data_IF_588236117183
#
_entry.id   IF_588236117183
#
_cell.length_a   1.000
_cell.length_b   1.000
_cell.length_c   1.000
_cell.angle_alpha   90.00
_cell.angle_beta   90.00
_cell.angle_gamma   90.00
#
_symmetry.space_group_name_H-M   'P 1'
#
loop_
_entity.id
_entity.type
_entity.pdbx_description
1 polymer ?
#
# COMPACT_ATOMS: atom_id res chain seq x y z
N UNK A 1 3.74 -19.68 3.39
CA UNK A 1 3.46 -20.93 2.90
C UNK A 1 2.54 -20.25 2.35
N UNK A 2 1.84 -20.18 0.73
CA UNK A 2 0.43 -19.73 0.09
C UNK A 2 0.21 -21.10 -0.35
N UNK A 3 -0.95 -21.56 -0.08
CA UNK A 3 -1.37 -22.94 -0.75
C UNK A 3 -2.96 -22.58 -1.32
N UNK A 4 -2.79 -23.28 -3.10
CA UNK A 4 -3.65 -22.85 -3.79
C UNK A 4 -4.04 -24.06 -4.78
N UNK A 5 -5.08 -24.94 -4.34
CA UNK A 5 -5.37 -26.36 -4.96
C UNK A 5 -3.99 -27.03 -4.78
N UNK A 6 -3.22 -27.84 -5.52
CA UNK A 6 -2.23 -29.07 -5.34
C UNK A 6 -1.01 -27.77 -5.40
N UNK A 7 -1.41 -26.54 -5.68
CA UNK A 7 0.36 -25.68 -5.37
C UNK A 7 0.49 -25.00 -3.90
N UNK A 8 1.72 -25.32 -3.74
CA UNK A 8 2.26 -24.14 -3.20
C UNK A 8 3.64 -23.92 -3.38
N UNK A 9 3.44 -22.28 -2.55
CA UNK A 9 4.53 -21.56 -2.71
C UNK A 9 4.98 -21.37 -1.61
N UNK A 10 6.24 -20.87 -1.72
CA UNK A 10 6.73 -20.72 -0.17
C UNK A 10 6.71 -18.97 0.18
N UNK A 11 6.09 -18.47 -0.66
CA UNK A 11 6.18 -16.67 -0.08
C UNK A 11 5.30 -15.98 -1.70
N UNK A 12 4.60 -15.21 -1.66
CA UNK A 12 4.00 -14.59 -2.51
C UNK A 12 4.64 -14.17 -3.66
N UNK A 13 6.34 -13.98 -3.62
CA UNK A 13 6.94 -13.11 -4.64
C UNK A 13 6.61 -14.46 -5.55
N UNK A 14 7.79 -15.92 -4.96
CA UNK A 14 7.17 -17.08 -5.71
C UNK A 14 6.00 -17.21 -6.47
N UNK A 15 5.08 -17.27 -5.89
CA UNK A 15 3.61 -17.27 -6.22
C UNK A 15 3.61 -16.80 -7.70
N UNK A 16 3.91 -14.97 -7.05
CA UNK A 16 3.38 -13.88 -8.23
C UNK A 16 3.95 -14.02 -9.31
N UNK A 17 5.76 -14.50 -9.47
CA UNK A 17 6.67 -14.76 -10.74
C UNK A 17 6.14 -16.04 -11.36
N UNK A 18 5.85 -16.77 -10.47
CA UNK A 18 5.26 -18.21 -11.12
C UNK A 18 4.06 -17.49 -12.36
N UNK A 19 3.18 -17.52 -11.57
CA UNK A 19 1.84 -16.94 -12.62
C UNK A 19 2.09 -15.84 -13.60
N UNK A 20 2.89 -15.03 -12.82
CA UNK A 20 2.38 -13.88 -14.27
C UNK A 20 3.65 -14.34 -15.36
N UNK A 21 4.81 -15.26 -15.60
CA UNK A 21 5.22 -15.75 -16.29
C UNK A 21 4.68 -16.83 -17.17
N UNK A 22 3.65 -17.08 -16.73
CA UNK A 22 2.35 -18.40 -17.59
C UNK A 22 1.42 -17.46 -18.23
N UNK A 23 0.83 -16.65 -17.54
CA UNK A 23 -0.49 -16.11 -17.95
C UNK A 23 -0.08 -14.15 -17.86
N UNK A 24 0.47 -13.47 -17.83
CA UNK A 24 0.75 -12.75 -18.55
C UNK A 24 1.15 -12.53 -20.07
N UNK A 25 0.24 -12.43 -20.89
CA UNK A 25 -0.01 -12.62 -22.32
C UNK A 25 1.11 -11.65 -22.98
N UNK A 26 1.71 -12.30 -23.78
CA UNK A 26 2.39 -11.75 -24.93
C UNK A 26 1.90 -11.25 -25.98
N UNK A 27 0.90 -12.22 -26.00
CA UNK A 27 -0.23 -12.12 -27.28
C UNK A 27 -1.75 -11.99 -26.89
N UNK A 28 -2.57 -11.19 -28.12
CA UNK A 28 -3.67 -11.54 -27.73
C UNK A 28 -4.37 -12.38 -27.82
N UNK A 29 -5.56 -12.74 -26.66
CA UNK A 29 -6.65 -13.84 -26.54
C UNK A 29 -6.83 -14.41 -27.78
N UNK A 30 -7.15 -15.51 -28.25
CA UNK A 30 -7.34 -16.30 -28.69
C UNK A 30 -8.87 -16.23 -28.94
N UNK A 31 -9.89 -16.52 -29.84
CA UNK A 31 -11.10 -16.25 -30.17
C UNK A 31 -11.78 -17.28 -29.85
N UNK A 32 -12.62 -16.91 -28.78
CA UNK A 32 -12.89 -18.28 -27.78
C UNK A 32 -13.83 -19.35 -28.91
N UNK A 33 -14.48 -18.95 -30.12
CA UNK A 33 -15.11 -19.91 -30.89
C UNK A 33 -14.21 -20.85 -32.07
N UNK A 34 -12.99 -20.69 -32.28
CA UNK A 34 -11.83 -21.53 -32.58
C UNK A 34 -11.99 -22.91 -31.61
N UNK A 35 -12.09 -22.94 -30.66
CA UNK A 35 -12.19 -23.71 -29.45
C UNK A 35 -13.44 -24.78 -28.98
N UNK A 36 -14.75 -23.35 -28.76
CA UNK A 36 -15.42 -23.71 -28.84
C UNK A 36 -16.84 -23.56 -30.12
N UNK A 37 -16.41 -23.84 -31.19
CA UNK A 37 -17.75 -24.20 -32.41
C UNK A 37 -18.49 -24.58 -32.35
N UNK A 38 -19.75 -24.17 -32.73
CA UNK A 38 -21.26 -24.28 -32.74
C UNK A 38 -21.13 -26.05 -32.13
N UNK A 39 -20.10 -27.14 -33.31
CA UNK A 39 -20.28 -28.51 -32.83
C UNK A 39 -19.83 -28.82 -31.53
N UNK A 40 -18.57 -28.13 -31.31
CA UNK A 40 -17.96 -28.29 -29.83
C UNK A 40 -18.99 -28.15 -28.93
N UNK A 41 -20.06 -26.80 -29.07
CA UNK A 41 -20.45 -26.24 -27.82
C UNK A 41 -21.80 -27.39 -27.17
N UNK A 42 -22.22 -27.89 -28.52
CA UNK A 42 -22.90 -29.12 -28.07
C UNK A 42 -22.87 -30.30 -27.73
N UNK A 43 -21.11 -30.59 -27.49
CA UNK A 43 -21.01 -31.99 -27.31
C UNK A 43 -20.49 -31.68 -25.84
N UNK A 44 -20.88 -32.24 -25.10
CA UNK A 44 -20.50 -32.58 -23.07
C UNK A 44 -19.16 -33.09 -23.38
N UNK A 45 -18.96 -33.96 -24.14
CA UNK A 45 -17.97 -35.45 -23.65
C UNK A 45 -16.47 -34.14 -24.55
N UNK A 46 -16.67 -33.65 -25.63
CA UNK A 46 -15.44 -32.26 -26.07
C UNK A 46 -15.33 -31.51 -24.86
N UNK A 47 -16.26 -30.62 -24.66
CA UNK A 47 -16.57 -29.92 -23.67
C UNK A 47 -15.28 -30.28 -22.38
N UNK A 48 -15.86 -31.12 -21.53
CA UNK A 48 -14.92 -31.65 -20.32
C UNK A 48 -13.37 -31.70 -21.09
N UNK A 49 -13.50 -32.58 -22.20
CA UNK A 49 -11.59 -32.80 -22.50
C UNK A 49 -11.16 -31.80 -22.54
N UNK A 50 -12.16 -30.46 -23.31
CA UNK A 50 -11.33 -29.06 -23.37
C UNK A 50 -10.95 -28.38 -21.87
N UNK A 51 -12.32 -28.30 -21.39
CA UNK A 51 -11.56 -28.29 -19.97
C UNK A 51 -10.57 -28.45 -18.94
N UNK A 52 -10.31 -29.64 -18.97
CA UNK A 52 -8.90 -30.05 -18.45
C UNK A 52 -7.33 -30.26 -18.67
N UNK A 53 -7.76 -29.97 -20.66
CA UNK A 53 -6.20 -29.41 -21.40
C UNK A 53 -5.85 -28.40 -21.99
N UNK A 54 -7.24 -27.68 -21.79
CA UNK A 54 -6.72 -25.96 -22.25
C UNK A 54 -5.98 -25.41 -21.73
N UNK A 55 -4.97 -24.45 -22.19
CA UNK A 55 -4.22 -23.55 -21.73
C UNK A 55 -4.60 -22.20 -21.40
N UNK A 56 -5.66 -21.84 -22.58
CA UNK A 56 -6.11 -20.70 -22.73
C UNK A 56 -7.33 -19.92 -21.75
N UNK A 57 -6.84 -18.73 -21.10
CA UNK A 57 -7.87 -18.48 -19.87
C UNK A 57 -9.09 -17.82 -20.45
N UNK A 58 -9.00 -17.41 -21.36
CA UNK A 58 -10.51 -17.43 -22.08
C UNK A 58 -11.38 -18.68 -22.50
N UNK A 59 -10.68 -19.65 -22.77
CA UNK A 59 -11.84 -20.62 -22.97
C UNK A 59 -11.99 -21.60 -21.41
N UNK A 60 -11.40 -22.01 -20.90
CA UNK A 60 -11.21 -22.02 -19.39
C UNK A 60 -12.59 -20.99 -18.40
N UNK A 61 -12.50 -19.75 -18.72
CA UNK A 61 -13.38 -18.99 -17.91
C UNK A 61 -15.01 -19.08 -18.16
N UNK A 62 -15.45 -18.94 -20.00
CA UNK A 62 -15.99 -19.78 -20.68
C UNK A 62 -16.81 -20.77 -19.44
N UNK A 63 -16.07 -21.88 -19.48
CA UNK A 63 -16.55 -23.13 -19.41
C UNK A 63 -16.50 -23.48 -17.98
N UNK A 64 -16.25 -22.78 -16.94
CA UNK A 64 -16.16 -22.78 -15.42
C UNK A 64 -17.79 -22.27 -15.11
N UNK A 65 -18.27 -21.54 -16.03
CA UNK A 65 -19.59 -21.08 -15.98
C UNK A 65 -20.88 -21.63 -17.55
N UNK A 66 -20.32 -22.87 -17.62
CA UNK A 66 -20.90 -23.67 -18.58
C UNK A 66 -22.11 -24.07 -17.88
N UNK A 67 -23.29 -24.16 -18.83
CA UNK A 67 -24.93 -24.82 -17.69
C UNK A 67 -24.75 -26.27 -17.41
N UNK A 68 -23.63 -27.00 -18.13
CA UNK A 68 -23.39 -28.41 -17.85
C UNK A 68 -22.40 -28.58 -16.39
N UNK A 69 -22.90 -29.09 -15.31
CA UNK A 69 -22.50 -29.14 -14.08
C UNK A 69 -21.18 -29.96 -13.99
N UNK A 70 -20.87 -31.02 -14.89
CA UNK A 70 -19.45 -31.91 -15.14
C UNK A 70 -18.58 -30.57 -15.55
N UNK A 71 -18.93 -30.33 -16.79
CA UNK A 71 -18.13 -29.05 -17.53
C UNK A 71 -17.48 -28.37 -16.87
N UNK A 72 -18.75 -27.64 -15.78
CA UNK A 72 -18.08 -26.73 -14.52
C UNK A 72 -16.87 -27.29 -13.86
N UNK A 73 -17.33 -28.48 -13.30
CA UNK A 73 -16.15 -29.11 -12.57
C UNK A 73 -14.93 -29.13 -12.73
N UNK A 74 -15.23 -29.73 -13.84
CA UNK A 74 -13.66 -30.32 -14.74
C UNK A 74 -13.23 -28.65 -15.37
N UNK A 75 -13.71 -27.72 -15.24
CA UNK A 75 -12.78 -26.17 -16.09
C UNK A 75 -12.30 -25.81 -14.53
N UNK A 76 -13.27 -26.00 -13.53
CA UNK A 76 -12.96 -25.23 -12.16
C UNK A 76 -11.58 -26.25 -11.38
N UNK A 77 -11.35 -27.77 -12.05
CA UNK A 77 -9.65 -28.51 -11.66
C UNK A 77 -8.39 -27.78 -12.44
N UNK A 78 -8.63 -26.93 -13.43
CA UNK A 78 -7.85 -26.56 -14.46
C UNK A 78 -7.16 -25.63 -13.27
N UNK A 79 -5.55 -25.69 -13.35
CA UNK A 79 -4.93 -24.70 -13.43
C UNK A 79 -4.57 -23.83 -12.95
N UNK A 80 -4.69 -22.90 -14.69
CA UNK A 80 -5.40 -21.18 -14.06
C UNK A 80 -6.56 -21.03 -13.37
N UNK A 81 -7.46 -21.71 -14.06
CA UNK A 81 -8.99 -21.50 -12.55
C UNK A 81 -7.92 -21.80 -10.83
N UNK A 82 -7.27 -22.55 -10.51
CA UNK A 82 -6.84 -22.61 -9.18
C UNK A 82 -5.88 -21.08 -8.84
N UNK A 83 -4.89 -21.34 -10.00
CA UNK A 83 -4.13 -19.61 -9.63
C UNK A 83 -4.70 -18.44 -9.78
N UNK A 84 -5.43 -18.29 -10.81
CA UNK A 84 -6.00 -16.86 -11.43
C UNK A 84 -7.62 -16.99 -11.71
N UNK A 85 -8.30 -18.09 -12.30
CA UNK A 85 -9.51 -17.84 -12.60
C UNK A 85 -10.58 -17.67 -11.88
N UNK A 86 -10.50 -18.01 -10.62
CA UNK A 86 -11.34 -17.93 -9.58
C UNK A 86 -11.05 -16.70 -8.85
N UNK A 87 -10.45 -15.68 -9.13
CA UNK A 87 -10.03 -14.40 -8.42
C UNK A 87 -10.52 -13.51 -9.67
N UNK A 88 -11.10 -13.58 -10.57
CA UNK A 88 -11.10 -12.65 -11.69
C UNK A 88 -13.01 -11.89 -11.40
N UNK A 89 -13.27 -12.33 -10.64
CA UNK A 89 -14.81 -12.22 -10.19
C UNK A 89 -15.05 -9.77 -9.73
N UNK A 90 -13.22 -9.97 -9.65
CA UNK A 90 -12.79 -8.32 -9.29
C UNK A 90 -12.97 -7.53 -10.51
N UNK A 91 -13.08 -8.08 -11.80
CA UNK A 91 -12.98 -7.06 -13.15
C UNK A 91 -14.28 -6.81 -13.34
N UNK A 92 -15.22 -7.71 -13.17
CA UNK A 92 -16.58 -7.10 -13.09
C UNK A 92 -17.19 -6.15 -12.32
N UNK A 93 -16.50 -5.85 -11.37
CA UNK A 93 -16.69 -4.57 -10.88
C UNK A 93 -17.17 -3.07 -11.19
N UNK A 94 -17.59 -2.28 -10.90
CA UNK A 94 -17.22 -0.92 -11.49
C UNK A 94 -15.71 -0.08 -11.20
N UNK A 95 -15.55 1.04 -11.82
CA UNK A 95 -14.06 1.44 -12.05
C UNK A 95 -13.33 1.81 -10.56
N UNK A 96 -14.46 2.87 -9.94
CA UNK A 96 -14.10 3.41 -8.72
C UNK A 96 -13.81 1.89 -7.66
N UNK A 97 -14.94 1.20 -7.71
CA UNK A 97 -14.84 0.29 -6.87
C UNK A 97 -13.11 -0.76 -7.31
N UNK A 98 -12.91 -1.31 -8.26
CA UNK A 98 -11.57 -1.52 -8.70
C UNK A 98 -10.53 -0.88 -8.08
N UNK A 99 -10.96 0.33 -8.39
CA UNK A 99 -9.16 1.35 -7.72
C UNK A 99 -9.12 1.20 -6.23
N UNK A 100 -10.56 1.38 -5.46
CA UNK A 100 -10.68 0.96 -4.29
C UNK A 100 -10.20 -0.14 -3.70
N UNK A 101 -10.37 -1.55 -4.14
CA UNK A 101 -9.93 -3.10 -4.12
C UNK A 101 -8.41 -2.85 -4.85
N UNK A 102 -7.68 -2.13 -5.60
CA UNK A 102 -6.70 -1.94 -5.56
C UNK A 102 -5.71 -1.62 -4.60
N UNK A 103 -6.33 -0.12 -4.00
CA UNK A 103 -5.75 0.48 -2.61
C UNK A 103 -5.54 -0.53 -1.49
N UNK A 104 -6.25 -1.43 -0.94
CA UNK A 104 -6.99 -1.83 0.32
C UNK A 104 -6.70 -3.56 -0.40
N UNK A 105 -6.75 -3.89 -1.13
CA UNK A 105 -7.41 -5.73 -1.06
C UNK A 105 -6.11 -6.39 -1.24
N UNK A 106 -6.30 -7.82 -1.06
CA UNK A 106 -5.51 -8.99 -1.09
C UNK A 106 -4.86 -9.60 -2.18
N UNK A 107 -3.51 -9.99 -2.27
CA UNK A 107 -2.55 -10.20 -3.14
C UNK A 107 -2.80 -10.78 -4.06
N UNK A 108 -3.83 -11.86 -4.45
CA UNK A 108 -4.30 -12.58 -5.67
C UNK A 108 -5.12 -11.86 -6.65
N UNK A 109 -5.85 -10.82 -6.26
CA UNK A 109 -6.89 -9.59 -6.70
C UNK A 109 -5.74 -8.30 -7.48
N UNK A 110 -4.58 -8.63 -6.88
CA UNK A 110 -3.63 -7.67 -7.76
C UNK A 110 -2.93 -8.22 -9.05
N UNK A 111 -2.57 -9.24 -8.70
CA UNK A 111 -1.95 -10.08 -9.86
C UNK A 111 -3.37 -10.31 -10.70
N UNK A 112 -4.09 -10.43 -10.72
CA UNK A 112 -5.57 -10.79 -11.59
C UNK A 112 -5.74 -8.75 -12.40
N UNK A 113 -5.88 -8.17 -11.71
CA UNK A 113 -5.39 -6.86 -12.26
C UNK A 113 -4.10 -6.15 -12.85
N UNK A 114 -3.23 -6.92 -12.58
CA UNK A 114 -2.28 -6.68 -13.46
C UNK A 114 -1.64 -7.42 -14.67
N UNK A 115 -2.99 -8.57 -14.72
CA UNK A 115 -2.64 -9.23 -16.09
C UNK A 115 -3.38 -8.76 -16.54
N UNK A 116 -4.93 -8.65 -16.80
CA UNK A 116 -6.35 -8.05 -16.83
C UNK A 116 -6.60 -6.87 -17.30
N UNK A 117 -6.04 -5.81 -16.46
CA UNK A 117 -6.78 -4.56 -16.14
C UNK A 117 -6.04 -4.09 -17.74
N UNK A 118 -7.29 -2.59 -18.13
CA UNK A 118 -7.00 -1.83 -19.15
C UNK A 118 -6.71 -0.40 -18.59
N UNK A 119 -7.47 -0.47 -17.46
CA UNK A 119 -7.30 1.32 -16.99
C UNK A 119 -5.88 1.58 -16.35
N UNK A 120 -5.08 1.98 -17.08
CA UNK A 120 -3.65 2.84 -16.48
C UNK A 120 -3.77 3.46 -15.17
N UNK A 121 -5.18 4.27 -15.15
CA UNK A 121 -5.64 4.84 -13.68
C UNK A 121 -5.49 3.41 -12.59
N UNK A 122 -6.18 2.72 -12.77
CA UNK A 122 -6.16 1.28 -12.20
C UNK A 122 -4.86 0.90 -11.62
N UNK A 123 -4.22 0.35 -12.86
CA UNK A 123 -2.96 0.17 -12.63
C UNK A 123 -2.10 0.20 -11.76
N UNK A 124 -1.80 1.91 -12.08
CA UNK A 124 -0.84 2.92 -11.04
C UNK A 124 -1.46 2.60 -9.45
N UNK A 125 -2.75 2.03 -9.37
CA UNK A 125 -2.69 2.13 -8.19
C UNK A 125 -2.67 0.65 -7.26
N UNK A 126 -2.98 -0.01 -8.52
CA UNK A 126 -2.19 -1.76 -8.09
C UNK A 126 -0.44 -1.64 -8.28
N UNK A 127 -0.22 -1.10 -9.10
CA UNK A 127 1.68 -0.99 -8.91
C UNK A 127 2.23 0.14 -7.46
N UNK A 128 1.19 0.65 -6.99
CA UNK A 128 1.63 1.64 -5.99
C UNK A 128 1.12 0.88 -4.59
N UNK A 129 0.36 -0.13 -4.57
CA UNK A 129 -0.04 -0.93 -3.79
C UNK A 129 1.61 -1.19 -2.75
N UNK A 130 1.41 -1.11 -1.57
CA UNK A 130 2.52 -1.52 -0.46
C UNK A 130 2.54 -3.27 -0.56
N UNK A 131 1.44 -3.96 -1.09
CA UNK A 131 1.58 -5.54 -1.27
C UNK A 131 2.69 -5.84 -2.40
N UNK A 132 2.44 -5.14 -3.36
CA UNK A 132 3.56 -5.07 -4.57
C UNK A 132 5.06 -4.45 -4.65
N UNK A 133 5.87 -5.43 -4.06
CA UNK A 133 7.19 -5.40 -3.74
C UNK A 133 8.61 -4.54 -5.04
N UNK A 134 9.31 -4.04 -4.81
CA UNK A 134 10.51 -4.00 -5.68
C UNK A 134 10.79 -5.15 -6.62
N UNK A 135 10.75 -5.92 -6.22
CA UNK A 135 11.79 -7.05 -6.77
C UNK A 135 9.82 -7.25 -7.47
N UNK A 136 8.46 -7.67 -7.42
CA UNK A 136 7.93 -7.50 -8.71
C UNK A 136 7.32 -7.20 -9.51
N UNK A 137 7.42 -5.41 -9.04
CA UNK A 137 8.10 -4.25 -10.15
C UNK A 137 9.02 -4.16 -11.34
N UNK A 138 10.25 -5.09 -10.47
CA UNK A 138 11.00 -5.67 -11.84
C UNK A 138 10.99 -6.71 -12.27
N UNK A 139 10.10 -7.58 -12.11
CA UNK A 139 9.65 -8.26 -12.90
C UNK A 139 8.36 -8.45 -14.32
N UNK A 140 8.03 -7.27 -13.23
CA UNK A 140 6.66 -6.86 -14.30
C UNK A 140 6.59 -6.06 -15.45
N UNK A 141 8.66 -5.20 -14.61
CA UNK A 141 8.47 -4.34 -15.87
C UNK A 141 9.51 -5.32 -17.27
N UNK A 142 10.04 -5.94 -16.98
CA UNK A 142 10.88 -7.37 -17.59
C UNK A 142 9.97 -7.79 -18.41
N UNK A 143 8.69 -8.07 -18.02
CA UNK A 143 7.77 -8.93 -18.83
C UNK A 143 7.14 -7.81 -19.64
N UNK A 144 6.69 -6.61 -19.29
CA UNK A 144 6.37 -5.80 -20.12
C UNK A 144 6.98 -5.82 -21.66
N UNK A 145 8.67 -5.17 -21.19
CA UNK A 145 9.57 -5.26 -22.30
C UNK A 145 9.22 -6.58 -23.26
N UNK A 146 9.08 -7.42 -22.53
CA UNK A 146 9.45 -8.76 -23.64
C UNK A 146 7.97 -9.24 -24.38
N UNK A 147 7.20 -8.47 -23.81
CA UNK A 147 6.18 -8.53 -24.17
C UNK A 147 5.69 -7.55 -25.96
N UNK A 148 6.80 -6.63 -26.31
CA UNK A 148 6.60 -5.91 -27.53
C UNK A 148 6.44 -4.12 -26.98
N UNK A 149 6.58 -3.44 -28.37
CA UNK A 149 6.25 -1.76 -27.34
C UNK A 149 4.91 -1.51 -28.46
N UNK A 150 4.10 -1.93 -27.53
CA UNK A 150 2.43 -1.56 -28.13
C UNK A 150 2.67 -0.10 -27.11
N UNK A 151 1.80 1.10 -28.19
CA UNK A 151 2.16 2.38 -27.00
C UNK A 151 1.31 2.30 -25.48
N UNK A 152 0.32 1.29 -25.44
CA UNK A 152 -0.41 1.09 -24.39
C UNK A 152 0.71 0.52 -23.11
N UNK A 153 1.57 -0.58 -23.35
CA UNK A 153 2.62 -0.89 -23.35
C UNK A 153 4.05 0.00 -22.66
N UNK A 154 4.45 0.94 -23.32
CA UNK A 154 5.01 2.16 -23.05
C UNK A 154 4.82 2.77 -21.89
N UNK A 155 3.18 3.21 -22.43
CA UNK A 155 2.48 3.93 -21.05
C UNK A 155 2.30 3.16 -19.78
N UNK A 156 2.03 1.84 -19.64
CA UNK A 156 2.27 1.13 -18.51
C UNK A 156 3.72 1.36 -18.09
N UNK A 157 4.69 0.75 -18.93
CA UNK A 157 6.36 0.75 -18.44
C UNK A 157 6.43 2.10 -17.57
N UNK A 158 5.93 3.50 -18.38
CA UNK A 158 6.74 4.82 -17.92
C UNK A 158 5.65 4.65 -16.52
N UNK A 159 4.39 4.11 -16.50
CA UNK A 159 3.88 4.41 -15.00
C UNK A 159 4.63 3.51 -13.84
N UNK A 160 4.81 1.95 -14.53
CA UNK A 160 5.74 0.96 -13.19
C UNK A 160 7.26 1.88 -12.84
N UNK A 161 7.85 2.03 -14.21
CA UNK A 161 8.92 2.64 -13.93
C UNK A 161 8.80 4.00 -13.07
N UNK A 162 8.26 5.02 -12.64
CA UNK A 162 8.06 6.27 -12.42
C UNK A 162 7.73 5.17 -10.58
N UNK A 163 6.64 4.75 -10.18
CA UNK A 163 6.27 4.13 -9.38
C UNK A 163 7.41 3.04 -8.34
N UNK A 164 8.16 2.67 -8.91
CA UNK A 164 9.29 1.94 -8.99
C UNK A 164 10.55 3.16 -8.11
N UNK A 165 10.59 3.94 -9.37
CA UNK A 165 11.40 4.92 -8.57
C UNK A 165 11.14 6.02 -7.46
N UNK A 166 9.97 6.00 -7.12
CA UNK A 166 8.89 6.69 -5.61
C UNK A 166 9.43 5.29 -4.84
N UNK A 167 8.69 4.36 -5.02
CA UNK A 167 9.14 2.91 -3.85
C UNK A 167 10.83 3.29 -3.11
N UNK A 168 11.30 3.22 -4.26
CA UNK A 168 12.94 3.21 -4.12
C UNK A 168 13.42 4.36 -2.92
N UNK A 169 12.90 5.69 -3.47
CA UNK A 169 12.76 6.79 -2.13
C UNK A 169 12.86 6.41 -1.42
N UNK A 170 11.05 5.61 -1.06
CA UNK A 170 10.86 5.20 0.19
C UNK A 170 11.26 4.58 1.16
N UNK A 171 12.05 3.22 0.09
CA UNK A 171 13.20 2.48 0.99
C UNK A 171 14.27 3.03 1.63
N UNK A 172 14.46 4.04 0.94
CA UNK A 172 16.14 4.83 1.27
C UNK A 172 15.37 5.66 2.36
N UNK A 173 14.53 6.72 2.76
CA UNK A 173 13.93 7.27 3.49
C UNK A 173 13.47 6.52 4.86
N UNK A 174 12.76 5.28 4.92
CA UNK A 174 12.60 4.15 5.88
C UNK A 174 14.09 3.90 6.39
N UNK A 175 15.14 3.57 5.62
CA UNK A 175 16.40 2.54 5.87
C UNK A 175 17.06 4.33 6.97
N UNK A 176 16.79 5.40 6.79
CA UNK A 176 17.63 6.63 7.49
C UNK A 176 16.70 6.77 7.91
N UNK A 177 15.24 6.76 8.27
CA UNK A 177 14.63 6.99 9.74
C UNK A 177 14.82 5.83 11.11
N UNK A 178 14.84 4.41 9.96
CA UNK A 178 15.89 3.02 11.09
C UNK A 178 16.66 3.33 11.64
N UNK A 179 17.81 4.21 11.03
CA UNK A 179 19.12 4.22 11.77
C UNK A 179 19.03 5.22 12.70
N UNK A 180 18.28 6.26 12.10
CA UNK A 180 17.91 7.36 13.13
C UNK A 180 17.01 7.16 14.68
N UNK A 181 16.43 6.38 14.43
CA UNK A 181 15.41 5.83 16.13
C UNK A 181 16.48 4.73 16.61
N UNK A 182 17.60 4.01 15.82
CA UNK A 182 18.23 3.56 16.79
C UNK A 182 19.35 4.04 17.85
N UNK A 183 19.65 5.52 17.19
CA UNK A 183 20.47 6.65 18.33
C UNK A 183 19.69 8.07 18.22
N UNK A 184 18.61 7.81 18.96
CA UNK A 184 17.26 9.17 19.30
C UNK A 184 18.25 9.98 20.30
N UNK A 185 19.89 9.76 21.24
CA UNK A 185 19.79 10.79 21.43
C UNK A 185 21.23 11.74 20.71
N UNK A 186 21.05 11.44 19.66
CA UNK A 186 21.68 12.57 18.80
C UNK A 186 20.42 13.24 17.95
N UNK A 187 21.00 15.31 18.37
CA UNK A 187 19.95 15.95 17.82
C UNK A 187 19.71 15.78 16.33
N UNK A 188 21.00 15.49 15.48
CA UNK A 188 20.89 15.31 14.33
C UNK A 188 19.60 14.41 13.78
N UNK A 189 20.28 13.31 14.66
CA UNK A 189 18.41 12.11 14.59
C UNK A 189 17.18 12.68 14.76
N UNK A 190 16.91 13.08 15.73
CA UNK A 190 16.13 13.67 16.15
C UNK A 190 14.82 14.72 15.53
N UNK A 191 16.14 15.46 14.66
CA UNK A 191 15.79 16.54 13.23
C UNK A 191 15.10 15.55 12.79
N UNK A 192 15.92 14.71 12.12
CA UNK A 192 15.51 13.82 11.04
C UNK A 192 14.26 12.77 11.44
N UNK A 193 14.15 12.47 12.63
CA UNK A 193 13.27 12.14 12.17
C UNK A 193 11.61 12.63 12.76
N UNK A 194 11.34 14.46 13.09
CA UNK A 194 10.82 15.25 12.83
C UNK A 194 10.31 15.46 11.73
N UNK A 195 11.29 15.51 11.07
CA UNK A 195 10.99 15.93 9.46
C UNK A 195 10.23 14.78 8.62
N UNK A 196 10.36 13.54 9.19
CA UNK A 196 9.70 12.75 8.17
C UNK A 196 8.62 12.17 8.81
N UNK A 197 8.15 12.61 10.28
CA UNK A 197 6.67 12.50 10.73
C UNK A 197 5.88 13.51 9.82
N UNK A 198 6.10 14.61 9.73
CA UNK A 198 5.49 15.83 8.81
C UNK A 198 5.69 14.80 7.26
N UNK A 199 6.23 13.99 6.55
CA UNK A 199 6.33 13.26 5.46
C UNK A 199 4.60 13.50 4.51
N UNK A 200 4.80 14.10 3.11
CA UNK A 200 3.95 13.97 2.42
C UNK A 200 3.27 12.23 2.60
N UNK A 201 4.33 11.64 2.10
CA UNK A 201 4.01 10.22 1.61
C UNK A 201 3.20 9.26 3.03
N UNK A 202 2.52 9.03 2.94
CA UNK A 202 1.97 8.09 3.78
C UNK A 202 2.18 6.99 4.43
N UNK A 203 3.05 6.46 3.11
CA UNK A 203 3.78 4.89 3.73
C UNK A 203 5.11 5.10 4.56
N UNK A 204 5.66 6.25 4.15
CA UNK A 204 6.95 6.88 5.05
C UNK A 204 6.35 7.64 6.98
N UNK A 205 5.46 8.25 6.51
CA UNK A 205 4.46 8.55 8.16
C UNK A 205 4.40 7.45 8.68
N UNK A 206 4.03 6.31 8.38
CA UNK A 206 3.21 5.07 8.76
C UNK A 206 4.43 4.06 9.25
N UNK A 207 5.67 4.15 8.25
CA UNK A 207 6.87 3.65 8.80
C UNK A 207 7.66 3.72 10.15
N UNK A 208 7.51 5.23 9.84
CA UNK A 208 7.85 6.04 11.26
C UNK A 208 7.32 5.67 12.84
N UNK A 209 5.92 5.38 12.32
CA UNK A 209 4.73 5.57 13.55
C UNK A 209 5.60 3.90 13.85
N UNK A 210 5.48 3.01 12.95
CA UNK A 210 5.43 1.76 13.36
C UNK A 210 7.10 1.55 13.86
N UNK A 211 7.96 2.42 13.68
CA UNK A 211 8.96 2.00 14.20
C UNK A 211 9.10 3.03 15.31
N UNK A 212 8.48 3.93 15.98
CA UNK A 212 8.91 4.44 17.38
C UNK A 212 7.89 3.73 18.12
N UNK A 213 6.55 3.01 17.77
CA UNK A 213 6.43 2.42 18.75
C UNK A 213 7.10 1.03 19.10
N UNK A 214 8.25 0.66 18.54
CA UNK A 214 9.12 -0.58 19.41
C UNK A 214 9.88 0.22 20.29
N UNK A 215 10.28 1.72 20.13
CA UNK A 215 11.19 1.90 21.09
C UNK A 215 10.47 2.50 22.73
N UNK A 216 11.63 2.13 23.24
CA UNK A 216 11.45 2.66 24.80
C UNK A 216 10.75 3.92 24.83
N UNK A 217 9.78 4.09 25.85
CA UNK A 217 9.47 5.56 25.82
C UNK A 217 10.38 6.25 26.56
N UNK A 218 11.38 6.29 27.50
CA UNK A 218 12.25 7.07 27.86
C UNK A 218 13.55 7.45 26.48
N UNK A 219 13.71 6.48 25.44
CA UNK A 219 14.29 7.32 24.72
C UNK A 219 13.52 8.24 23.41
N UNK A 220 11.68 8.13 23.76
CA UNK A 220 11.28 9.17 22.73
C UNK A 220 11.10 10.61 23.95
N UNK A 221 11.27 10.84 24.75
CA UNK A 221 11.54 11.58 25.80
C UNK A 221 12.38 12.80 25.02
N UNK A 222 13.16 12.54 24.73
CA UNK A 222 13.50 13.69 23.74
C UNK A 222 13.16 14.40 22.90
N UNK A 223 12.42 13.23 21.85
CA UNK A 223 11.82 13.32 20.78
C UNK A 223 10.61 14.41 20.88
N UNK A 224 10.00 13.95 22.19
CA UNK A 224 9.12 14.96 22.75
C UNK A 224 8.87 16.20 23.05
N UNK A 225 10.39 16.39 23.89
CA UNK A 225 10.63 17.57 24.31
C UNK A 225 11.17 18.16 22.86
N UNK A 226 11.67 18.30 22.12
CA UNK A 226 12.53 18.39 20.71
C UNK A 226 10.69 19.37 20.09
N UNK A 227 9.79 17.78 19.89
CA UNK A 227 8.43 18.87 19.28
C UNK A 227 7.64 19.57 19.82
N UNK A 228 7.89 19.88 21.30
CA UNK A 228 6.86 20.57 21.63
C UNK A 228 7.42 21.99 21.77
N UNK A 229 8.91 22.06 21.57
CA UNK A 229 9.95 23.20 21.37
C UNK A 229 9.67 23.74 20.12
N UNK A 230 8.56 25.17 19.60
CA UNK A 230 8.60 25.88 18.41
C UNK A 230 9.84 26.24 17.64
N UNK A 231 10.98 26.72 18.24
CA UNK A 231 12.26 26.93 17.43
C UNK A 231 13.21 25.94 16.90
N UNK A 232 12.32 24.64 16.78
CA UNK A 232 12.77 23.24 15.99
C UNK A 232 12.16 23.52 14.72
N UNK A 233 11.31 23.88 14.48
CA UNK A 233 9.88 24.07 13.36
C UNK A 233 10.52 25.82 12.44
N UNK A 234 10.31 25.39 11.19
CA UNK A 234 10.37 27.15 10.31
C UNK A 234 9.05 27.39 10.32
N UNK A 235 8.03 26.90 10.67
CA UNK A 235 6.45 27.37 10.48
C UNK A 235 5.93 26.85 11.54
N UNK A 236 5.04 27.58 11.73
CA UNK A 236 3.59 26.90 12.88
C UNK A 236 2.75 25.72 12.04
N UNK A 237 2.48 26.09 10.97
CA UNK A 237 1.52 24.49 10.36
C UNK A 237 2.55 23.29 10.56
N UNK A 238 3.91 22.95 10.01
CA UNK A 238 4.84 22.05 10.26
C UNK A 238 4.78 21.55 11.69
N UNK A 239 4.83 22.67 12.69
CA UNK A 239 4.88 22.31 14.11
C UNK A 239 3.50 21.90 14.55
N UNK A 240 2.56 21.93 13.69
CA UNK A 240 1.17 22.08 14.25
C UNK A 240 1.01 20.00 14.35
N UNK A 241 1.39 19.75 12.72
CA UNK A 241 1.24 18.02 12.38
C UNK A 241 2.13 17.69 12.87
N UNK A 242 3.00 17.87 13.20
CA UNK A 242 4.63 16.89 14.12
C UNK A 242 3.48 16.51 15.47
N UNK A 243 3.25 17.72 16.31
CA UNK A 243 2.23 17.39 17.00
C UNK A 243 1.22 16.31 17.53
N UNK A 244 0.31 16.80 16.01
CA UNK A 244 -0.45 15.84 15.71
C UNK A 244 -0.15 14.28 15.50
N UNK A 245 1.03 14.21 14.84
CA UNK A 245 1.39 12.57 14.20
C UNK A 245 1.79 11.84 15.97
N UNK A 246 2.60 12.91 16.62
CA UNK A 246 2.61 12.46 18.17
C UNK A 246 1.58 12.06 18.66
N UNK A 247 0.44 12.88 18.96
CA UNK A 247 -0.60 12.26 19.97
C UNK A 247 -1.22 10.77 18.52
N UNK A 248 -1.21 10.71 17.95
CA UNK A 248 -1.54 9.36 17.04
C UNK A 248 -0.43 8.81 17.61
N UNK A 249 0.68 8.31 17.45
CA UNK A 249 1.72 7.88 18.40
C UNK A 249 1.85 7.47 19.26
N UNK A 250 0.97 8.34 20.65
CA UNK A 250 1.00 7.91 21.82
C UNK A 250 -0.49 7.39 21.79
N UNK A 251 -1.52 7.57 21.34
CA UNK A 251 -3.07 6.89 21.18
C UNK A 251 -2.83 5.59 20.64
N UNK A 252 -1.33 4.91 19.96
CA UNK A 252 -1.62 3.63 19.48
C UNK A 252 -0.18 2.71 20.13
N UNK A 253 -0.16 3.55 21.22
CA UNK A 253 1.16 3.07 21.97
C UNK A 253 0.71 3.29 23.90
N UNK A 254 -0.09 1.74 24.50
CA UNK A 254 -0.54 1.89 25.43
C UNK A 254 0.35 1.94 26.76
N UNK A 255 2.12 1.69 26.30
CA UNK A 255 3.12 2.11 26.72
C UNK A 255 2.92 3.61 27.26
N UNK A 256 2.88 4.57 25.77
CA UNK A 256 3.05 6.08 26.01
C UNK A 256 1.81 6.78 26.51
N UNK A 257 0.84 5.78 26.75
CA UNK A 257 -0.78 6.31 27.54
C UNK A 257 -0.42 6.67 28.86
N UNK A 258 0.75 5.96 29.52
CA UNK A 258 1.03 5.60 30.95
C UNK A 258 2.19 6.36 31.58
N UNK A 259 2.41 7.28 30.39
CA UNK A 259 3.97 8.34 30.60
C UNK A 259 2.70 9.42 30.80
N UNK A 260 3.63 10.49 32.07
CA UNK A 260 2.82 11.39 32.83
C UNK A 260 4.07 12.74 32.25
N UNK A 261 3.23 14.06 31.93
CA UNK A 261 4.00 15.23 31.68
C UNK A 261 5.21 15.28 32.71
N UNK A 262 5.27 15.11 33.94
CA UNK A 262 5.66 15.33 35.03
C UNK A 262 7.10 14.06 34.37
N UNK A 263 7.28 13.15 34.10
CA UNK A 263 8.41 11.93 33.30
C UNK A 263 9.09 12.63 32.30
N UNK A 264 8.84 13.65 31.61
CA UNK A 264 9.18 13.94 30.87
C UNK A 264 10.08 15.22 31.14
N UNK A 265 10.54 15.77 32.09
CA UNK A 265 11.38 16.90 32.68
C UNK A 265 11.10 17.76 31.63
N UNK A 266 9.82 18.25 31.37
CA UNK A 266 9.61 19.67 30.76
C UNK A 266 9.79 20.87 31.18
N UNK A 267 10.41 21.78 30.30
CA UNK A 267 10.73 23.28 31.40
C UNK A 267 9.96 23.43 32.03
N UNK A 268 9.85 24.37 33.03
CA UNK A 268 9.22 24.87 33.91
C UNK A 268 8.19 25.78 33.74
N UNK A 269 8.16 26.19 32.56
CA UNK A 269 7.00 26.95 32.46
C UNK A 269 5.71 26.26 32.01
N UNK A 270 5.46 25.29 32.49
CA UNK A 270 4.79 23.95 32.35
C UNK A 270 3.72 24.20 33.88
N UNK A 271 2.69 25.29 33.35
CA UNK A 271 1.75 25.50 35.27
C UNK A 271 1.74 23.81 35.72
N UNK A 272 2.05 24.15 37.52
CA UNK A 272 2.09 23.33 38.36
C UNK A 272 0.82 22.38 37.89
N UNK A 273 -0.30 23.22 37.69
CA UNK A 273 -1.61 22.02 37.44
C UNK A 273 -1.54 21.02 36.54
N UNK A 274 -0.25 21.11 35.70
CA UNK A 274 -0.35 20.45 34.42
C UNK A 274 0.28 19.31 34.47
N UNK A 275 1.21 18.92 35.31
CA UNK A 275 2.44 18.24 35.39
C UNK A 275 2.21 16.19 36.05
N UNK A 276 0.47 16.15 36.46
CA UNK A 276 0.06 15.03 36.58
C UNK A 276 -1.09 14.64 35.62
N UNK A 277 -0.97 15.32 34.47
CA UNK A 277 -1.71 15.09 33.09
C UNK A 277 -0.89 13.96 32.89
N UNK A 278 -1.80 12.71 31.82
CA UNK A 278 -1.49 12.24 31.07
C UNK A 278 -0.63 13.20 29.48
N UNK A 279 0.42 12.35 29.17
CA UNK A 279 1.33 13.63 27.84
C UNK A 279 0.05 13.69 26.68
N UNK A 280 -0.89 12.37 26.59
CA UNK A 280 -2.17 12.81 25.56
C UNK A 280 -2.85 14.09 26.20
N UNK A 281 -3.38 14.56 27.54
CA UNK A 281 -4.06 15.24 27.38
C UNK A 281 -2.99 16.73 26.96
N UNK A 282 -2.00 16.31 27.83
CA UNK A 282 -1.54 18.13 27.75
C UNK A 282 -0.83 18.25 25.93
N UNK A 283 -0.53 17.31 24.85
CA UNK A 283 -0.76 17.31 23.44
C UNK A 283 -1.96 17.89 23.04
N UNK A 284 -3.21 17.48 23.44
CA UNK A 284 -4.41 17.74 22.91
C UNK A 284 -4.54 19.10 23.37
N UNK A 285 -4.15 19.52 24.46
CA UNK A 285 -3.93 21.32 24.77
C UNK A 285 -3.21 22.11 23.79
N UNK A 286 -2.37 21.83 23.82
CA UNK A 286 -0.79 22.21 22.87
C UNK A 286 -1.82 22.58 21.22
N UNK A 287 -2.33 21.52 20.76
CA UNK A 287 -2.38 21.80 19.69
C UNK A 287 -3.75 21.97 19.47
N UNK A 288 -4.73 22.44 20.47
CA UNK A 288 -6.16 22.80 20.53
C UNK A 288 -5.73 25.11 20.46
N UNK A 289 -4.49 25.21 21.45
CA UNK A 289 -3.43 26.32 21.62
C UNK A 289 -3.34 26.93 20.11
N UNK A 290 -2.36 25.80 19.35
CA UNK A 290 -2.12 26.42 18.25
C UNK A 290 -2.78 26.16 17.08
N UNK A 291 -4.10 25.28 17.03
CA UNK A 291 -5.23 25.58 16.40
C UNK A 291 -5.56 26.66 16.00
N UNK A 292 -6.09 27.62 17.54
CA UNK A 292 -6.74 28.89 17.62
C UNK A 292 -5.54 29.69 17.11
N UNK A 293 -4.27 29.64 17.39
CA UNK A 293 -3.28 31.02 16.65
C UNK A 293 -3.56 30.62 15.08
N UNK A 294 -3.66 29.24 14.50
CA UNK A 294 -3.20 29.32 13.20
C UNK A 294 -4.52 29.67 12.80
N UNK A 295 -5.91 29.42 12.97
CA UNK A 295 -7.11 29.87 12.38
C UNK A 295 -6.87 32.03 12.66
N UNK A 296 -6.86 32.30 13.72
CA UNK A 296 -5.86 33.44 14.23
C UNK A 296 -5.65 34.19 12.99
N UNK A 297 -4.71 33.61 12.95
CA UNK A 297 -3.04 34.15 11.69
C UNK A 297 -4.05 34.47 10.31
N UNK A 298 -4.97 33.21 10.02
CA UNK A 298 -5.45 33.03 8.51
C UNK A 298 -6.28 34.43 8.54
N UNK A 299 -7.52 34.44 9.64
CA UNK A 299 -8.40 35.72 9.64
C UNK A 299 -7.69 37.05 9.32
N UNK A 300 -6.14 37.20 9.96
CA UNK A 300 -5.52 38.71 9.58
C UNK A 300 -4.96 38.68 8.28
N UNK A 301 -4.50 37.32 7.66
CA UNK A 301 -4.14 36.97 5.98
C UNK A 301 -4.56 36.10 5.08
N UNK A 302 -5.66 36.63 4.30
CA UNK A 302 -6.82 35.64 3.91
C UNK A 302 -5.87 34.96 2.40
N UNK A 303 -4.81 35.41 2.03
CA UNK A 303 -4.01 34.51 1.55
C UNK A 303 -3.68 33.35 1.40
N UNK A 304 -3.44 32.52 2.68
CA UNK A 304 -2.92 31.77 3.09
C UNK A 304 -4.15 30.52 3.06
N UNK A 305 -5.23 30.86 2.64
CA UNK A 305 -6.50 30.00 2.83
C UNK A 305 -5.79 28.55 1.60
N UNK A 306 -5.36 28.89 -0.13
CA UNK A 306 -5.29 27.28 -0.39
C UNK A 306 -4.13 26.64 -0.22
N UNK A 307 -3.34 26.98 1.06
CA UNK A 307 -2.41 25.89 1.25
C UNK A 307 -2.56 25.24 2.14
N UNK A 308 -4.24 25.12 3.05
CA UNK A 308 -4.59 24.04 4.10
C UNK A 308 -5.15 23.09 3.43
#
# INVERSE_FOLDING_TARGET
MIKLGKYAYKDFLEYYTDVMNRYFRRMPPIPTNIYLSQDVAKNRNIKKKIASHCHFPSIINVLANDEDEEVRLEARKNEYWHLVGRFQDILGFARNERMAFARIEGFHNLVVLLIFEDDLQILREVLNNPAISLKMLVHFIRLLRERGNGRKDEQIMEIASEVMGQKRKQIVQISQINRAAKQLNLDQNLKTILHYLRDENNTVRLAIHNILLKEDPNRLNRLIHMAINQAHFQDKLNHFVTLTELIRLIDKSEKLKKVTVQSLNLPEEIKYGERNRSIKDYFNLLIRSKRIEIIRSIEDDLSEIENI
#
